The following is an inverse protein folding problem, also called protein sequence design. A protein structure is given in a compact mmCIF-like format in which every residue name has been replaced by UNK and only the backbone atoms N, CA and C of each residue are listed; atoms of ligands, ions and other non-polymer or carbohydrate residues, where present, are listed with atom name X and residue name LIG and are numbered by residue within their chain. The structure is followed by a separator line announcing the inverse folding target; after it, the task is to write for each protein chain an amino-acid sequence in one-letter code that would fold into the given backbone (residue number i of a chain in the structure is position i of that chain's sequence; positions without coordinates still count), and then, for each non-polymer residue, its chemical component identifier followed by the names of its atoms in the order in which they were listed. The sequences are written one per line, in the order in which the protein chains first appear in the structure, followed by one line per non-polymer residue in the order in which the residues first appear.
data_IF_607932013885
#
_entry.id   IF_607932013885
#
_cell.length_a   1.000
_cell.length_b   1.000
_cell.length_c   1.000
_cell.angle_alpha   90.00
_cell.angle_beta   90.00
_cell.angle_gamma   90.00
#
_symmetry.space_group_name_H-M   'P 1'
#
loop_
_entity.id
_entity.type
_entity.pdbx_description
1 polymer ?
#
# COMPACT_ATOMS: atom_id res chain seq x y z
N UNK A 1 -5.61 -16.41 22.71
CA UNK A 1 -5.77 -16.24 21.54
C UNK A 1 -5.46 -14.48 21.65
N UNK A 2 -4.51 -14.17 21.01
CA UNK A 2 -4.61 -12.47 20.60
C UNK A 2 -5.65 -12.15 19.80
N UNK A 3 -5.67 -10.85 19.83
CA UNK A 3 -6.84 -10.08 19.31
C UNK A 3 -6.86 -10.08 18.14
N UNK A 4 -7.60 -10.51 16.91
CA UNK A 4 -7.31 -9.71 15.68
C UNK A 4 -7.93 -8.38 15.36
N UNK A 5 -7.35 -7.57 14.71
CA UNK A 5 -7.87 -6.10 14.21
C UNK A 5 -8.18 -6.27 13.29
N UNK A 6 -9.43 -5.70 12.89
CA UNK A 6 -9.48 -5.36 11.33
C UNK A 6 -10.47 -4.16 10.72
N UNK A 7 -9.92 -3.56 9.37
CA UNK A 7 -10.75 -2.38 9.12
C UNK A 7 -10.60 -2.17 7.57
N UNK A 8 -11.59 -1.68 6.83
CA UNK A 8 -11.30 -1.21 5.81
C UNK A 8 -11.56 0.64 5.35
N UNK A 9 -11.27 0.99 4.36
CA UNK A 9 -11.41 2.37 4.00
C UNK A 9 -11.58 2.82 2.04
N UNK A 10 -11.88 3.62 1.84
CA UNK A 10 -11.75 3.66 0.52
C UNK A 10 -11.16 5.47 0.55
N UNK A 11 -9.99 5.41 -0.54
CA UNK A 11 -9.41 6.87 -0.88
C UNK A 11 -9.83 7.09 -2.20
N UNK A 12 -10.39 8.11 -3.04
CA UNK A 12 -10.63 8.92 -3.80
C UNK A 12 -9.94 9.76 -4.46
N UNK A 13 -9.16 9.77 -5.36
CA UNK A 13 -8.17 10.95 -5.69
C UNK A 13 -9.11 11.38 -7.11
N UNK A 14 -9.93 12.38 -7.24
CA UNK A 14 -10.96 12.52 -8.38
C UNK A 14 -10.43 13.39 -10.10
N UNK A 15 -11.04 12.92 -10.61
CA UNK A 15 -10.51 13.32 -12.18
C UNK A 15 -11.46 14.16 -13.04
N UNK A 16 -11.40 15.29 -13.53
CA UNK A 16 -12.13 15.46 -14.84
C UNK A 16 -11.15 16.20 -15.66
N UNK A 17 -12.06 15.96 -16.70
CA UNK A 17 -11.34 16.69 -18.12
C UNK A 17 -10.08 16.27 -18.21
N UNK A 18 -9.19 15.09 -17.86
CA UNK A 18 -8.28 14.17 -18.13
C UNK A 18 -7.35 15.06 -17.31
N UNK A 19 -7.73 15.70 -15.81
CA UNK A 19 -6.91 16.46 -14.91
C UNK A 19 -7.81 15.81 -13.70
N UNK A 20 -6.09 14.96 -13.05
CA UNK A 20 -6.40 14.34 -11.67
C UNK A 20 -5.91 15.47 -10.42
N UNK A 21 -7.06 15.05 -9.36
CA UNK A 21 -6.51 15.68 -7.71
C UNK A 21 -4.66 15.21 -7.49
N UNK A 22 -4.07 15.78 -7.52
CA UNK A 22 -2.86 15.76 -7.50
C UNK A 22 -2.61 16.07 -6.07
N UNK A 23 -1.34 15.37 -4.58
CA UNK A 23 -0.78 15.26 -3.87
C UNK A 23 0.34 15.34 -3.76
N UNK A 24 1.20 16.61 -4.29
CA UNK A 24 2.34 17.04 -4.67
C UNK A 24 2.90 16.77 -2.91
N UNK A 25 2.96 17.36 -2.20
CA UNK A 25 3.42 17.27 -0.83
C UNK A 25 3.14 16.18 -0.06
N UNK A 26 2.32 15.31 -0.20
CA UNK A 26 1.94 14.01 0.56
C UNK A 26 3.36 13.14 0.58
N UNK A 27 3.59 12.38 2.06
CA UNK A 27 4.28 11.38 2.07
C UNK A 27 3.63 10.03 1.35
N UNK A 28 4.31 10.16 -0.09
CA UNK A 28 3.60 9.36 -1.33
C UNK A 28 3.59 7.79 -0.65
N UNK A 29 4.91 7.19 -0.32
CA UNK A 29 4.79 5.37 0.53
C UNK A 29 4.03 5.00 1.36
N UNK A 30 2.92 6.20 2.26
CA UNK A 30 2.30 6.17 3.08
C UNK A 30 0.88 5.50 2.53
N UNK A 31 0.86 6.36 1.19
CA UNK A 31 -0.59 6.12 0.48
C UNK A 31 -1.13 5.11 -0.42
N UNK A 32 -1.61 4.58 -1.16
CA UNK A 32 -2.36 3.85 -2.56
C UNK A 32 -1.43 2.73 -2.25
N UNK A 33 -0.84 2.23 -1.54
CA UNK A 33 0.00 0.83 -1.38
C UNK A 33 1.81 1.29 -1.06
N UNK A 34 2.34 -0.06 -1.24
CA UNK A 34 3.50 0.98 -0.64
C UNK A 34 4.18 -0.03 -1.80
N UNK A 35 3.86 -1.12 -2.85
CA UNK A 35 4.55 -1.15 -3.85
C UNK A 35 5.12 0.40 -4.94
N UNK A 36 4.15 1.22 -4.49
CA UNK A 36 4.60 2.76 -5.00
C UNK A 36 4.35 3.32 -6.62
N UNK A 37 3.06 2.23 -6.92
CA UNK A 37 2.60 2.29 -8.33
C UNK A 37 2.17 3.62 -8.52
N UNK A 38 1.51 3.99 -7.49
CA UNK A 38 0.37 5.39 -7.77
C UNK A 38 1.38 6.52 -6.45
N UNK A 39 2.66 6.97 -7.20
CA UNK A 39 2.82 8.26 -6.69
C UNK A 39 2.45 9.37 -6.98
N UNK A 40 2.21 9.60 -8.51
CA UNK A 40 1.57 10.44 -9.02
C UNK A 40 -0.15 9.41 -9.07
N UNK A 41 -0.65 10.53 -9.48
CA UNK A 41 -2.33 9.90 -9.58
C UNK A 41 -2.31 10.23 -10.83
N UNK A 42 -3.08 8.90 -11.47
CA UNK A 42 -3.38 8.57 -13.12
C UNK A 42 -4.27 9.84 -13.49
N UNK A 43 -4.17 10.74 -14.86
CA UNK A 43 -4.99 11.34 -15.70
C UNK A 43 -6.53 10.92 -15.08
N UNK A 44 -7.16 9.51 -15.11
CA UNK A 44 -8.21 9.32 -14.89
C UNK A 44 -8.68 9.28 -13.30
N UNK A 45 -7.92 9.83 -12.63
CA UNK A 45 -8.18 9.67 -11.03
C UNK A 45 -7.49 8.88 -10.47
N UNK A 46 -7.83 7.86 -9.24
CA UNK A 46 -7.25 7.22 -8.46
C UNK A 46 -8.65 7.01 -7.26
N UNK A 47 -9.37 5.84 -7.38
CA UNK A 47 -10.13 4.61 -6.74
C UNK A 47 -9.50 3.52 -5.93
N UNK A 48 -9.07 3.82 -4.53
CA UNK A 48 -8.27 2.73 -3.74
C UNK A 48 -9.41 2.56 -2.51
N UNK A 49 -9.92 0.81 -2.99
CA UNK A 49 -10.35 0.13 -1.83
C UNK A 49 -9.79 -0.94 -0.98
N UNK A 50 -9.51 -0.45 0.49
CA UNK A 50 -8.46 -1.03 0.70
C UNK A 50 -8.83 -1.74 2.48
N UNK A 51 -9.00 -3.00 2.53
CA UNK A 51 -9.08 -3.68 3.63
C UNK A 51 -7.85 -4.02 4.35
N UNK A 52 -7.83 -4.29 5.83
CA UNK A 52 -6.73 -4.93 6.47
C UNK A 52 -6.79 -5.28 7.82
N UNK A 53 -5.93 -6.54 8.10
CA UNK A 53 -6.00 -7.15 9.38
C UNK A 53 -4.92 -7.26 9.64
N UNK A 54 -4.33 -6.96 11.70
CA UNK A 54 -3.46 -7.11 12.14
C UNK A 54 -3.62 -8.13 13.50
N UNK A 55 -2.69 -9.09 13.53
CA UNK A 55 -2.70 -9.86 14.54
C UNK A 55 -1.27 -10.28 15.48
N UNK A 56 -1.22 -10.19 16.33
CA UNK A 56 0.10 -10.55 17.21
C UNK A 56 0.26 -11.98 17.00
N UNK A 57 1.55 -12.16 16.49
CA UNK A 57 2.11 -13.48 16.27
C UNK A 57 2.76 -14.17 17.74
N UNK A 58 3.57 -15.28 17.75
CA UNK A 58 4.21 -15.57 18.75
C UNK A 58 5.41 -14.87 19.07
N UNK A 59 5.82 -14.23 20.19
CA UNK A 59 6.90 -14.00 20.21
C UNK A 59 6.87 -12.19 20.22
N UNK A 60 5.78 -11.59 20.38
CA UNK A 60 5.10 -10.00 20.39
C UNK A 60 5.50 -9.74 19.00
N UNK A 61 5.46 -10.66 17.85
CA UNK A 61 5.47 -10.34 16.62
C UNK A 61 4.40 -9.62 16.30
N UNK A 62 3.69 -8.28 16.24
CA UNK A 62 2.85 -7.86 15.11
C UNK A 62 2.80 -7.94 13.83
N UNK A 63 2.32 -8.50 13.24
CA UNK A 63 1.78 -8.71 11.77
C UNK A 63 0.65 -7.83 11.42
N UNK A 64 0.92 -7.03 10.05
CA UNK A 64 -0.25 -6.47 9.51
C UNK A 64 -0.39 -6.46 7.87
N UNK A 65 -1.59 -7.34 7.49
CA UNK A 65 -1.73 -7.32 6.06
C UNK A 65 -3.05 -6.39 5.29
N UNK A 66 -2.44 -5.90 4.34
CA UNK A 66 -3.27 -4.64 3.86
C UNK A 66 -3.45 -5.45 2.41
N UNK A 67 -5.16 -5.09 1.74
CA UNK A 67 -5.42 -5.44 0.94
C UNK A 67 -5.77 -4.11 -0.27
N UNK A 68 -5.20 -3.96 -1.54
CA UNK A 68 -5.73 -3.10 -1.98
C UNK A 68 -6.78 -3.36 -3.38
N UNK A 69 -7.60 -2.35 -3.45
CA UNK A 69 -7.82 -2.75 -5.32
C UNK A 69 -8.16 -1.30 -5.96
N UNK A 70 -7.72 -1.18 -7.08
CA UNK A 70 -7.28 0.07 -7.40
C UNK A 70 -7.93 0.36 -8.77
N UNK A 71 -9.35 0.92 -9.17
CA UNK A 71 -9.80 1.18 -9.96
C UNK A 71 -9.95 2.63 -10.60
N UNK A 72 -9.76 3.21 -11.88
CA UNK A 72 -10.10 4.75 -12.36
C UNK A 72 -11.23 5.50 -11.71
N UNK A 73 -11.42 6.33 -11.42
CA UNK A 73 -12.39 7.49 -10.73
C UNK A 73 -13.35 7.68 -12.34
N UNK A 74 -12.83 8.67 -13.22
CA UNK A 74 -13.22 8.53 -14.59
C UNK A 74 -12.55 7.67 -15.52
N UNK A 75 -14.20 6.92 -16.03
CA UNK A 75 -14.16 5.64 -17.22
C UNK A 75 -14.05 4.39 -16.31
N UNK A 76 -13.50 2.96 -16.63
CA UNK A 76 -13.54 1.72 -16.52
C UNK A 76 -12.28 1.21 -16.02
N UNK A 77 -11.39 1.98 -15.90
CA UNK A 77 -10.15 1.24 -15.74
C UNK A 77 -10.10 0.57 -14.86
N UNK A 78 -9.47 -1.05 -14.65
CA UNK A 78 -9.23 -1.54 -13.75
C UNK A 78 -7.70 -1.65 -13.50
N UNK A 79 -7.07 -0.57 -12.20
CA UNK A 79 -5.44 -0.81 -12.36
C UNK A 79 -5.02 -1.79 -11.94
N UNK A 80 -5.45 -2.56 -10.96
CA UNK A 80 -5.29 -3.78 -10.40
C UNK A 80 -5.45 -3.78 -8.88
N UNK A 81 -4.34 -4.79 -7.73
CA UNK A 81 -4.36 -5.20 -6.70
C UNK A 81 -3.07 -5.00 -6.37
N UNK A 82 -3.01 -4.99 -4.90
CA UNK A 82 -2.12 -4.86 -4.07
C UNK A 82 -2.08 -5.51 -2.82
N UNK A 83 -1.02 -6.35 -2.09
CA UNK A 83 -1.11 -7.29 -0.94
C UNK A 83 0.09 -6.48 -0.37
N UNK A 84 -0.27 -5.60 0.81
CA UNK A 84 0.94 -4.94 1.71
C UNK A 84 1.15 -6.03 2.95
N UNK A 85 2.45 -6.15 3.14
CA UNK A 85 2.87 -6.91 4.64
C UNK A 85 3.58 -6.44 5.18
N UNK A 86 3.81 -6.29 6.30
CA UNK A 86 4.66 -6.01 7.54
C UNK A 86 4.37 -6.41 8.63
N UNK A 87 5.51 -7.13 9.76
CA UNK A 87 6.17 -7.01 10.14
C UNK A 87 7.44 -6.75 11.49
N UNK A 88 7.19 -6.86 12.29
CA UNK A 88 8.11 -6.26 13.17
C UNK A 88 8.23 -6.72 14.62
N UNK A 89 9.73 -6.68 15.20
CA UNK A 89 10.04 -7.11 16.55
C UNK A 89 11.23 -6.33 17.02
N UNK A 90 10.69 -6.06 18.40
CA UNK A 90 11.85 -5.14 19.01
C UNK A 90 12.66 -6.50 19.84
N UNK A 91 13.66 -6.48 20.19
CA UNK A 91 14.73 -7.04 20.34
C UNK A 91 15.71 -6.44 21.56
N UNK A 92 15.70 -6.81 22.63
CA UNK A 92 16.05 -6.33 24.28
C UNK A 92 15.45 -4.57 23.98
N UNK A 93 16.29 -3.95 24.60
CA UNK A 93 16.17 -2.16 24.46
C UNK A 93 16.38 -1.08 23.80
N UNK A 94 17.33 -1.87 22.86
CA UNK A 94 17.75 -1.10 21.74
C UNK A 94 17.74 -1.41 20.61
N UNK A 95 17.23 -2.83 19.95
CA UNK A 95 17.18 -2.97 18.89
C UNK A 95 15.53 -3.03 17.97
N UNK A 96 15.42 -2.65 17.40
CA UNK A 96 13.87 -3.22 16.18
C UNK A 96 14.41 -3.61 14.92
N UNK A 97 14.32 -4.97 14.43
CA UNK A 97 13.63 -5.06 12.98
C UNK A 97 12.33 -5.03 12.53
N UNK A 98 12.44 -5.05 11.41
CA UNK A 98 10.92 -4.65 10.59
C UNK A 98 11.72 -5.41 9.62
N UNK A 99 10.49 -6.50 8.77
CA UNK A 99 10.37 -6.74 7.28
C UNK A 99 8.89 -6.13 7.07
N UNK A 100 9.24 -5.74 5.71
CA UNK A 100 8.19 -5.52 4.41
C UNK A 100 8.03 -5.52 3.35
N UNK A 101 6.60 -6.12 3.08
CA UNK A 101 6.59 -6.54 1.36
C UNK A 101 5.49 -5.94 1.00
N UNK A 102 5.30 -5.55 -0.91
CA UNK A 102 4.57 -5.32 -1.20
C UNK A 102 4.45 -6.50 -2.77
N UNK A 103 3.20 -6.46 -3.09
CA UNK A 103 2.91 -7.29 -4.32
C UNK A 103 2.07 -6.67 -5.02
N UNK A 104 2.22 -6.29 -5.99
CA UNK A 104 1.07 -5.26 -7.08
C UNK A 104 1.04 -6.18 -8.28
N UNK A 105 -0.34 -6.55 -8.63
CA UNK A 105 -0.53 -7.27 -9.36
C UNK A 105 -1.24 -6.07 -10.47
N UNK A 106 -0.86 -5.81 -11.55
CA UNK A 106 -1.72 -5.15 -12.76
C UNK A 106 -2.56 -5.54 -13.57
N UNK A 107 -3.51 -5.12 -14.07
CA UNK A 107 -4.50 -5.30 -14.90
C UNK A 107 -4.67 -4.79 -16.17
N UNK A 108 -5.17 -3.38 -16.08
CA UNK A 108 -5.25 -2.59 -17.60
C UNK A 108 -3.66 -2.16 -17.49
N UNK A 109 -3.61 -1.79 -18.87
CA UNK A 109 -2.18 -0.90 -19.13
C UNK A 109 -2.73 0.76 -19.15
N UNK A 110 -1.82 1.65 -18.36
CA UNK A 110 -2.28 2.82 -18.56
C UNK A 110 -0.86 3.72 -18.52
N UNK A 111 -0.62 4.64 -19.78
CA UNK A 111 0.15 5.57 -19.95
C UNK A 111 0.76 6.04 -18.79
N UNK A 112 2.22 6.40 -19.43
CA UNK A 112 2.89 6.93 -18.22
C UNK A 112 3.09 6.04 -16.76
N UNK A 113 2.51 5.34 -16.29
CA UNK A 113 2.41 4.21 -15.31
C UNK A 113 3.18 3.05 -15.64
N UNK A 114 3.34 2.45 -14.09
CA UNK A 114 3.66 0.65 -14.36
C UNK A 114 2.43 0.41 -13.59
N UNK A 115 1.06 0.66 -14.19
CA UNK A 115 -0.14 0.11 -13.23
C UNK A 115 -0.59 -1.22 -14.02
N UNK A 116 -0.29 -1.61 -15.35
CA UNK A 116 -0.64 -2.89 -15.83
C UNK A 116 0.62 -3.86 -16.43
N UNK A 117 2.01 -3.68 -15.09
CA UNK A 117 2.87 -4.47 -14.75
C UNK A 117 3.13 -4.79 -12.92
N UNK A 118 3.27 -6.04 -13.26
CA UNK A 118 3.40 -6.64 -11.37
C UNK A 118 4.56 -6.05 -11.01
N UNK A 119 4.62 -6.00 -9.86
CA UNK A 119 5.42 -4.61 -9.08
C UNK A 119 5.81 -5.89 -7.74
N UNK A 120 7.12 -6.23 -7.18
CA UNK A 120 7.16 -6.46 -6.21
C UNK A 120 8.43 -5.90 -5.32
N UNK A 121 8.47 -5.84 -4.12
CA UNK A 121 8.98 -4.98 -3.35
C UNK A 121 9.17 -5.83 -2.29
N UNK A 122 10.58 -5.37 -1.57
CA UNK A 122 10.81 -6.25 -0.09
C UNK A 122 11.91 -5.23 0.78
N UNK A 123 11.11 -5.39 1.45
CA UNK A 123 12.20 -3.93 2.92
C UNK A 123 12.61 -5.09 3.79
N UNK A 124 13.72 -5.00 4.63
CA UNK A 124 14.34 -5.37 5.93
C UNK A 124 15.03 -4.10 6.28
N UNK A 125 14.54 -3.91 7.44
CA UNK A 125 15.32 -2.88 8.31
C UNK A 125 15.67 -3.16 9.69
N UNK A 126 16.92 -3.16 9.75
CA UNK A 126 17.26 -3.14 11.64
C UNK A 126 17.56 -1.21 12.09
N UNK A 127 17.06 -1.48 13.05
CA UNK A 127 17.22 0.12 13.96
C UNK A 127 17.43 0.06 15.40
N UNK A 128 19.01 0.78 15.44
CA UNK A 128 19.21 0.86 17.11
C UNK A 128 19.18 2.07 17.72
N UNK A 129 18.39 2.21 18.94
CA UNK A 129 18.00 3.32 19.64
C UNK A 129 18.91 3.23 20.91
N UNK A 130 19.75 4.27 21.18
CA UNK A 130 20.04 4.50 22.48
C UNK A 130 19.99 5.58 23.65
#
# INVERSE_FOLDING_TARGET
MKPITFGAGCELLGSDNNFSFKTPLATLHAFNGWADVFLATPALGLRDIYGFAEVTLPAEIPLRAVYHKYDSDAGSDNYGSEIDLVASRKFGKHWNAMLKYAYYMGEDAVSGLPAGTDVQKFWAQVEFNF
#
